data_IF_236849813259
#
_entry.id   IF_236849813259
#
_cell.length_a   1.000
_cell.length_b   1.000
_cell.length_c   1.000
_cell.angle_alpha   90.00
_cell.angle_beta   90.00
_cell.angle_gamma   90.00
#
_symmetry.space_group_name_H-M   'P 1'
#
loop_
_entity.id
_entity.type
_entity.pdbx_description
1 polymer ?
#
# COMPACT_ATOMS: atom_id res chain seq x y z
N UNK A 1 3.72 -55.55 -8.30
CA UNK A 1 3.22 -54.38 -7.62
C UNK A 1 4.18 -53.04 -8.52
N UNK A 2 3.77 -52.36 -9.25
CA UNK A 2 4.19 -51.41 -9.73
C UNK A 2 3.15 -49.61 -10.05
N UNK A 3 1.62 -50.17 -9.37
CA UNK A 3 0.89 -49.17 -9.50
C UNK A 3 1.21 -47.63 -8.67
N UNK A 4 1.67 -48.16 -7.69
CA UNK A 4 1.51 -47.35 -6.05
C UNK A 4 2.42 -46.02 -6.13
N UNK A 5 3.53 -46.18 -6.67
CA UNK A 5 4.56 -45.31 -6.97
C UNK A 5 4.23 -43.53 -7.97
N UNK A 6 3.04 -44.43 -8.71
CA UNK A 6 2.64 -42.98 -9.76
C UNK A 6 1.22 -42.30 -9.37
N UNK A 7 0.34 -43.02 -8.27
CA UNK A 7 -0.51 -42.75 -7.93
C UNK A 7 -0.77 -41.55 -6.82
N UNK A 8 0.73 -41.51 -6.38
CA UNK A 8 0.73 -40.49 -5.04
C UNK A 8 1.77 -39.27 -5.64
N UNK A 9 2.10 -39.48 -6.93
CA UNK A 9 2.29 -37.92 -7.56
C UNK A 9 0.86 -37.53 -8.58
N UNK A 10 0.44 -37.82 -8.97
CA UNK A 10 -1.22 -37.51 -9.46
C UNK A 10 -1.79 -36.92 -8.44
N UNK A 11 -2.09 -37.73 -6.98
CA UNK A 11 -2.51 -36.79 -5.90
C UNK A 11 -2.36 -35.15 -5.78
N UNK A 12 -0.94 -35.59 -5.36
CA UNK A 12 -0.42 -34.57 -5.17
C UNK A 12 -0.08 -33.25 -6.15
N UNK A 13 -0.20 -33.66 -7.61
CA UNK A 13 -0.68 -33.18 -8.78
C UNK A 13 -2.21 -32.56 -8.89
N UNK A 14 -2.87 -32.34 -8.24
CA UNK A 14 -4.35 -32.21 -8.39
C UNK A 14 -4.46 -31.19 -7.17
N UNK A 15 -3.72 -31.44 -5.72
CA UNK A 15 -3.93 -29.65 -4.95
C UNK A 15 -2.97 -28.94 -5.11
N UNK A 16 -2.14 -29.28 -5.63
CA UNK A 16 -0.68 -28.62 -5.77
C UNK A 16 -1.11 -27.03 -6.45
N UNK A 17 -1.97 -26.92 -7.84
CA UNK A 17 -2.60 -25.71 -7.96
C UNK A 17 -3.42 -25.03 -7.17
N UNK A 18 -3.97 -25.92 -6.91
CA UNK A 18 -5.47 -24.97 -5.32
C UNK A 18 -4.38 -24.26 -4.20
N UNK A 19 -3.46 -24.96 -3.56
CA UNK A 19 -2.14 -24.70 -2.75
C UNK A 19 -1.63 -23.16 -3.60
N UNK A 20 -1.38 -23.52 -4.91
CA UNK A 20 -0.56 -22.47 -5.33
C UNK A 20 -1.17 -21.08 -5.38
N UNK A 21 -2.61 -21.21 -6.08
CA UNK A 21 -3.39 -20.27 -5.73
C UNK A 21 -3.92 -19.48 -4.51
N UNK A 22 -3.89 -20.06 -3.73
CA UNK A 22 -4.16 -19.62 -2.61
C UNK A 22 -2.61 -19.17 -1.53
N UNK A 23 -1.67 -19.11 -1.76
CA UNK A 23 -0.34 -18.58 -1.90
C UNK A 23 -0.09 -17.81 -2.25
N UNK A 24 -0.16 -17.62 -4.19
CA UNK A 24 -0.51 -15.99 -4.77
C UNK A 24 -1.35 -15.34 -3.87
N UNK A 25 -2.87 -15.76 -3.47
CA UNK A 25 -3.90 -14.64 -2.90
C UNK A 25 -3.45 -14.15 -1.95
N UNK A 26 -2.58 -14.77 -1.04
CA UNK A 26 -1.87 -14.58 0.36
C UNK A 26 -1.01 -13.51 0.25
N UNK A 27 0.19 -13.98 -0.87
CA UNK A 27 1.21 -13.09 -0.87
C UNK A 27 0.84 -11.41 -1.61
N UNK A 28 -0.01 -11.23 -2.36
CA UNK A 28 -0.38 -10.13 -3.58
C UNK A 28 -1.64 -9.47 -1.49
N UNK A 29 -2.61 -10.05 -1.39
CA UNK A 29 -3.53 -9.83 -0.25
C UNK A 29 -2.58 -8.96 0.80
N UNK A 30 -1.73 -9.64 1.33
CA UNK A 30 -0.48 -8.99 2.76
C UNK A 30 -0.12 -8.13 2.51
N UNK A 31 0.58 -7.65 1.14
CA UNK A 31 1.29 -6.72 0.66
C UNK A 31 0.00 -5.57 0.73
N UNK A 32 -1.24 -5.78 0.12
CA UNK A 32 -2.32 -4.59 0.11
C UNK A 32 -2.67 -4.13 1.44
N UNK A 33 -2.46 -5.24 2.37
CA UNK A 33 -2.57 -4.91 3.78
C UNK A 33 -1.49 -4.51 4.30
N UNK A 34 -0.35 -4.59 4.19
CA UNK A 34 1.01 -3.91 5.20
C UNK A 34 0.94 -2.37 4.33
N UNK A 35 1.15 -2.31 2.59
CA UNK A 35 0.79 -1.07 2.52
C UNK A 35 -0.53 0.22 2.91
N UNK A 36 -1.35 -0.30 3.07
CA UNK A 36 -2.57 0.09 3.88
C UNK A 36 -2.39 0.43 5.38
N UNK A 37 -1.39 -0.22 6.25
CA UNK A 37 -1.18 -0.42 7.55
C UNK A 37 0.12 0.76 7.76
N UNK A 38 1.16 0.62 6.25
CA UNK A 38 2.41 1.71 6.50
C UNK A 38 1.73 3.06 5.76
N UNK A 39 0.82 3.01 5.15
CA UNK A 39 0.25 4.79 4.77
C UNK A 39 -0.66 5.22 6.02
N UNK A 40 -1.34 4.47 6.43
CA UNK A 40 -2.34 5.04 7.22
C UNK A 40 -0.90 5.93 8.68
N UNK A 41 -0.31 5.03 9.23
CA UNK A 41 0.95 5.53 9.74
C UNK A 41 1.78 6.64 9.65
N UNK A 42 2.14 6.87 8.30
CA UNK A 42 2.81 8.11 7.44
C UNK A 42 1.56 8.85 7.54
N UNK A 43 0.64 9.09 6.78
CA UNK A 43 -0.35 9.94 6.91
C UNK A 43 -0.76 10.81 7.89
N UNK A 44 -0.51 10.08 9.44
CA UNK A 44 -0.68 10.73 10.32
C UNK A 44 0.34 11.03 10.87
N UNK A 45 1.54 10.80 10.70
CA UNK A 45 2.71 11.49 10.76
C UNK A 45 2.84 13.00 9.93
N UNK A 46 2.52 12.57 9.05
CA UNK A 46 2.96 13.35 7.93
C UNK A 46 1.86 14.57 7.90
N UNK A 47 0.61 14.37 8.05
CA UNK A 47 -0.36 15.90 8.99
C UNK A 47 0.58 16.25 10.01
N UNK A 48 0.48 15.84 10.97
CA UNK A 48 1.30 16.09 12.54
C UNK A 48 2.29 17.30 11.78
N UNK A 49 3.12 17.17 10.79
CA UNK A 49 4.13 17.91 10.62
C UNK A 49 3.60 19.01 10.06
N UNK A 50 2.70 19.10 9.03
CA UNK A 50 1.93 20.22 8.45
C UNK A 50 1.11 20.79 9.59
N UNK A 51 0.65 19.84 10.46
CA UNK A 51 -0.21 20.76 11.84
C UNK A 51 0.94 21.64 12.19
N UNK A 52 2.25 21.25 12.43
CA UNK A 52 3.32 22.20 13.22
C UNK A 52 4.32 23.02 12.40
N UNK A 53 3.52 23.58 11.07
CA UNK A 53 3.82 24.20 10.15
C UNK A 53 5.15 23.96 9.36
N UNK A 54 5.30 22.89 9.34
CA UNK A 54 6.77 21.85 8.01
C UNK A 54 5.73 22.66 6.64
N UNK A 55 6.76 22.71 5.63
CA UNK A 55 6.81 22.53 4.22
C UNK A 55 6.11 21.55 3.41
N UNK A 56 5.35 21.85 2.48
CA UNK A 56 5.07 20.52 1.77
C UNK A 56 6.13 19.83 1.05
N UNK A 57 7.07 20.20 0.53
CA UNK A 57 8.51 19.72 0.29
C UNK A 57 9.19 18.81 1.71
N UNK A 58 8.99 19.17 3.08
CA UNK A 58 9.24 18.32 3.80
C UNK A 58 8.83 17.36 3.87
N UNK A 59 7.20 17.66 3.84
CA UNK A 59 6.10 16.41 4.07
C UNK A 59 6.45 15.30 3.15
N UNK A 60 6.59 15.88 1.92
CA UNK A 60 6.64 14.90 0.60
C UNK A 60 7.92 14.04 0.46
N UNK A 61 8.84 14.83 1.06
CA UNK A 61 10.13 14.04 1.48
C UNK A 61 10.02 12.98 2.97
N UNK A 62 9.67 13.38 3.72
CA UNK A 62 9.05 12.42 5.07
C UNK A 62 8.45 11.13 4.37
N UNK A 63 7.62 11.38 3.59
CA UNK A 63 7.06 10.26 2.85
C UNK A 63 7.67 9.16 1.86
N UNK A 64 8.55 10.05 1.36
CA UNK A 64 9.40 9.16 0.44
C UNK A 64 10.19 8.77 1.17
N UNK A 65 10.72 8.95 2.40
CA UNK A 65 12.06 8.28 2.88
C UNK A 65 11.52 7.33 3.75
N UNK A 66 10.24 7.23 3.84
CA UNK A 66 9.69 6.83 5.26
C UNK A 66 8.90 5.53 4.20
N UNK A 67 8.28 5.42 3.37
CA UNK A 67 7.30 4.84 2.57
C UNK A 67 8.37 3.51 1.69
N UNK A 68 8.62 3.12 2.31
CA UNK A 68 9.58 1.89 1.18
C UNK A 68 9.05 0.47 0.87
N UNK A 69 7.66 0.64 -0.35
CA UNK A 69 6.74 -0.16 -0.83
C UNK A 69 6.99 -0.88 -1.99
N UNK A 70 8.81 -0.12 -1.94
CA UNK A 70 9.30 -1.23 -3.64
C UNK A 70 9.24 -0.08 -4.63
N UNK A 71 7.91 0.34 -5.25
CA UNK A 71 8.03 0.98 -6.54
C UNK A 71 7.71 2.38 -5.32
N UNK A 72 8.64 3.27 -5.81
CA UNK A 72 8.49 5.03 -5.12
C UNK A 72 7.59 5.58 -5.80
N UNK A 73 7.92 5.28 -7.53
CA UNK A 73 7.17 6.58 -8.17
C UNK A 73 5.97 5.77 -8.58
N UNK A 74 4.74 5.14 -7.88
CA UNK A 74 3.80 5.18 -8.04
C UNK A 74 3.04 5.69 -6.20
N UNK A 75 3.48 6.37 -5.62
CA UNK A 75 3.47 7.42 -4.68
C UNK A 75 2.57 8.68 -4.89
N UNK A 76 1.62 8.92 -5.11
CA UNK A 76 1.38 10.40 -4.80
C UNK A 76 0.96 11.11 -3.53
N UNK A 77 1.49 12.12 -3.23
CA UNK A 77 0.85 13.12 -1.74
C UNK A 77 0.70 14.47 -2.21
N UNK A 78 -0.68 14.66 -2.22
CA UNK A 78 -1.37 15.49 -2.11
C UNK A 78 -1.74 16.22 -0.64
N UNK A 79 -1.35 17.45 -0.28
CA UNK A 79 -1.55 18.06 0.87
C UNK A 79 -2.90 19.71 -0.14
N UNK A 80 -3.42 19.70 1.45
CA UNK A 80 -4.32 20.89 1.23
C UNK A 80 -4.87 20.95 2.42
N UNK A 81 -4.37 22.53 2.54
CA UNK A 81 -4.23 23.97 1.70
C UNK A 81 -2.34 23.74 1.66
N UNK A 82 -2.25 24.42 0.77
CA UNK A 82 -0.39 24.49 0.61
C UNK A 82 0.21 25.04 1.87
N UNK A 83 1.27 24.62 2.03
CA UNK A 83 2.17 25.63 3.10
C UNK A 83 1.74 27.15 3.20
N UNK A 84 1.98 27.56 2.14
CA UNK A 84 1.95 29.34 2.32
C UNK A 84 0.43 29.73 2.69
N UNK A 85 -0.09 28.93 2.78
CA UNK A 85 -1.70 29.55 2.92
C UNK A 85 -2.29 28.98 4.37
N UNK A 86 -1.37 28.50 4.83
CA UNK A 86 -1.96 28.16 6.20
C UNK A 86 -1.98 28.48 7.02
N UNK A 87 -2.86 29.07 8.46
CA UNK A 87 -3.21 29.61 9.05
C UNK A 87 -3.36 28.67 10.37
N UNK A 88 -2.96 29.41 11.49
CA UNK A 88 -3.28 28.88 13.19
C UNK A 88 -4.75 28.76 12.92
N UNK A 89 -5.59 27.59 13.29
CA UNK A 89 -6.85 27.32 13.25
C UNK A 89 -7.58 27.15 12.36
N UNK A 90 -7.15 27.03 11.20
CA UNK A 90 -7.30 26.27 9.99
C UNK A 90 -6.69 24.70 10.23
N UNK A 91 -7.35 23.57 9.00
CA UNK A 91 -7.14 22.49 9.25
C UNK A 91 -6.21 22.08 7.71
N UNK A 92 -5.26 21.10 7.64
CA UNK A 92 -4.34 20.90 7.47
C UNK A 92 -4.62 19.19 6.68
N UNK A 93 -4.83 18.66 5.36
CA UNK A 93 -5.12 17.54 5.16
C UNK A 93 -4.30 16.76 3.59
N UNK A 94 -3.88 15.52 4.85
CA UNK A 94 -2.61 14.84 3.85
C UNK A 94 -3.34 13.78 3.46
N UNK A 95 -2.91 13.66 2.20
CA UNK A 95 -3.59 12.30 1.28
C UNK A 95 -2.50 11.24 0.56
N UNK A 96 -2.33 10.35 0.58
CA UNK A 96 -1.21 9.39 0.17
C UNK A 96 -2.12 8.47 -0.56
N UNK A 97 -1.79 8.66 -2.23
CA UNK A 97 -2.11 7.39 -2.79
C UNK A 97 -0.80 6.53 -3.33
N UNK A 98 -1.02 5.28 -3.56
CA UNK A 98 -0.24 4.15 -3.77
C UNK A 98 -0.67 3.30 -4.75
N UNK A 99 0.16 3.44 -5.87
CA UNK A 99 -0.78 1.92 -6.78
C UNK A 99 0.20 0.66 -6.35
N UNK A 100 -0.58 -0.54 -5.84
CA UNK A 100 -0.18 -1.69 -5.84
C UNK A 100 0.31 -2.59 -6.96
N UNK A 101 1.32 -2.80 -7.50
CA UNK A 101 1.44 -3.48 -8.63
C UNK A 101 1.60 -4.56 -8.45
N UNK A 102 1.00 -6.11 -8.83
CA UNK A 102 1.13 -7.26 -8.48
C UNK A 102 2.06 -8.18 -8.51
N UNK A 103 2.55 -8.89 -7.59
CA UNK A 103 3.72 -9.93 -8.00
C UNK A 103 3.40 -11.38 -8.59
N UNK A 104 2.06 -11.57 -8.09
CA UNK A 104 1.61 -12.86 -8.88
C UNK A 104 0.77 -12.73 -10.00
N UNK A 105 0.68 -13.21 -11.25
CA UNK A 105 0.44 -13.12 -12.50
C UNK A 105 -1.43 -13.31 -12.44
N UNK A 106 -1.58 -14.50 -11.76
CA UNK A 106 -2.91 -14.85 -11.57
C UNK A 106 -4.02 -13.82 -11.06
N UNK A 107 -3.55 -12.84 -9.67
CA UNK A 107 -4.44 -11.99 -9.64
C UNK A 107 -4.62 -10.75 -9.97
N UNK A 108 -4.05 -10.43 -11.32
CA UNK A 108 -4.64 -9.35 -12.20
C UNK A 108 -6.24 -9.65 -12.57
N UNK A 109 -6.00 -11.21 -13.16
CA UNK A 109 -7.26 -11.79 -13.42
C UNK A 109 -8.50 -11.44 -12.75
N UNK A 110 -8.52 -11.66 -11.85
CA UNK A 110 -9.71 -11.08 -10.64
C UNK A 110 -9.45 -9.92 -9.89
N UNK A 111 -8.79 -9.60 -9.93
CA UNK A 111 -8.60 -7.86 -9.00
C UNK A 111 -7.94 -6.93 -10.38
N UNK A 112 -8.59 -5.94 -10.21
CA UNK A 112 -8.05 -4.91 -11.56
C UNK A 112 -6.58 -4.51 -10.99
N UNK A 113 -5.63 -4.41 -12.04
CA UNK A 113 -4.06 -3.98 -11.91
C UNK A 113 -4.64 -2.60 -12.45
N UNK A 114 -3.66 -1.45 -12.19
CA UNK A 114 -3.38 -1.39 -10.42
C UNK A 114 -4.14 -1.45 -9.58
N UNK A 115 -4.06 -1.88 -8.02
CA UNK A 115 -4.62 -1.85 -7.01
C UNK A 115 -4.58 -0.14 -6.06
N UNK A 116 -5.18 0.80 -5.79
CA UNK A 116 -4.76 2.06 -5.18
C UNK A 116 -5.28 1.48 -3.79
N UNK A 117 -4.59 1.78 -3.23
CA UNK A 117 -4.31 2.23 -1.52
C UNK A 117 -4.64 3.76 -1.10
N UNK A 118 -5.55 4.49 -0.58
CA UNK A 118 -5.59 5.52 -0.57
C UNK A 118 -5.72 5.64 1.18
N UNK A 119 -5.21 6.71 1.53
CA UNK A 119 -5.52 7.37 3.10
C UNK A 119 -5.29 8.69 2.99
N UNK A 120 -6.18 9.06 3.76
CA UNK A 120 -6.25 10.38 3.94
C UNK A 120 -6.42 10.95 5.98
N UNK A 121 -5.79 12.00 6.04
CA UNK A 121 -5.43 11.77 7.49
C UNK A 121 -5.53 13.59 7.28
N UNK A 122 -6.20 14.11 8.38
CA UNK A 122 -6.53 15.62 8.69
C UNK A 122 -6.43 16.21 9.97
N UNK A 123 -5.64 16.94 10.46
CA UNK A 123 -5.39 17.97 11.98
C UNK A 123 -5.66 19.00 11.80
N UNK A 124 -6.07 19.99 12.97
CA UNK A 124 -5.89 21.29 12.95
C UNK A 124 -4.70 21.96 13.53
N UNK A 125 -4.22 22.92 12.72
CA UNK A 125 -3.12 24.04 12.49
C UNK A 125 -3.62 24.71 14.49
N UNK A 126 -2.19 24.49 15.17
CA UNK A 126 -2.50 25.16 16.38
C UNK A 126 -1.84 26.52 15.91
#
# INVERSE_FOLDING_TARGET
MRKEKGQAVVEIALVLPILLLLLCGIIDFGRILYSSIQLNMVSQEAVRMGGLGKSDSEIVQYVNDIVDLGDKDTISVNITPNDYERKSGDYVTVKITYEVKYITPIIGAFIPSPFQVNTESTIRIE
#
